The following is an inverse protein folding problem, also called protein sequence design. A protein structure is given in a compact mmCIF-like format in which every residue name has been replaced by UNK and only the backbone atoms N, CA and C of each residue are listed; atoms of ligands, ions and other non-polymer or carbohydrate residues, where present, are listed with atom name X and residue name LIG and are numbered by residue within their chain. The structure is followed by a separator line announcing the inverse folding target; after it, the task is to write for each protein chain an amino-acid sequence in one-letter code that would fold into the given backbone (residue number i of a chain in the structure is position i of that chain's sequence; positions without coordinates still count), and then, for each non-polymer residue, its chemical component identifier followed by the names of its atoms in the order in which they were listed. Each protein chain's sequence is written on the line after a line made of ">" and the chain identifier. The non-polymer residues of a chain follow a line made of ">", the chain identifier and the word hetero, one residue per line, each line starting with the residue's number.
data_IF_651161922221
#
_entry.id   IF_651161922221
#
_cell.length_a   1.000
_cell.length_b   1.000
_cell.length_c   1.000
_cell.angle_alpha   90.00
_cell.angle_beta   90.00
_cell.angle_gamma   90.00
#
_symmetry.space_group_name_H-M   'P 1'
#
loop_
_entity.id
_entity.type
_entity.pdbx_description
1 polymer ?
#
# COMPACT_ATOMS: atom_id res chain seq x y z
N UNK A 1 7.88 -11.83 -12.41
CA UNK A 1 6.85 -11.37 -13.16
C UNK A 1 5.86 -10.97 -12.15
N UNK A 2 6.16 -9.27 -11.95
CA UNK A 2 5.30 -8.47 -11.34
C UNK A 2 4.10 -8.44 -11.49
N UNK A 3 3.17 -8.62 -10.46
CA UNK A 3 1.72 -8.56 -10.51
C UNK A 3 0.77 -7.29 -10.92
N UNK A 4 0.23 -7.84 -12.19
CA UNK A 4 -0.47 -6.73 -13.38
C UNK A 4 -1.76 -6.17 -12.58
N UNK A 5 -1.52 -4.64 -12.66
CA UNK A 5 -2.71 -4.47 -12.32
C UNK A 5 -3.90 -3.92 -12.60
N UNK A 6 -5.19 -4.83 -12.10
CA UNK A 6 -6.11 -5.16 -12.97
C UNK A 6 -6.96 -4.23 -13.68
N UNK A 7 -7.05 -3.05 -13.23
CA UNK A 7 -7.23 -1.89 -14.09
C UNK A 7 -6.17 -0.73 -14.49
N UNK A 8 -6.16 -0.32 -15.90
CA UNK A 8 -5.03 0.65 -15.95
C UNK A 8 -5.37 1.83 -15.09
N UNK A 9 -4.64 2.39 -14.60
CA UNK A 9 -4.09 3.75 -13.69
C UNK A 9 -3.53 4.33 -14.32
N UNK A 10 -3.20 5.99 -13.78
CA UNK A 10 -2.07 6.96 -13.84
C UNK A 10 -1.72 7.61 -12.78
N UNK A 11 -0.93 7.65 -12.23
CA UNK A 11 -0.19 8.55 -11.52
C UNK A 11 1.34 9.34 -11.42
N UNK A 12 1.19 9.93 -10.37
CA UNK A 12 2.49 11.09 -10.25
C UNK A 12 3.03 10.72 -9.48
N UNK A 13 4.40 10.39 -9.14
CA UNK A 13 5.18 10.24 -8.13
C UNK A 13 5.68 11.99 -7.86
N UNK A 14 5.69 11.74 -6.41
CA UNK A 14 6.68 13.43 -5.98
C UNK A 14 7.11 13.36 -6.04
N UNK A 15 7.71 14.51 -5.61
CA UNK A 15 9.34 14.44 -5.83
C UNK A 15 10.40 14.12 -4.57
N UNK A 16 11.51 13.57 -4.87
CA UNK A 16 12.30 12.97 -4.46
C UNK A 16 12.53 11.07 -4.27
N UNK A 17 11.02 10.61 -4.51
CA UNK A 17 10.65 9.54 -4.99
C UNK A 17 11.00 8.55 -5.99
N UNK A 18 11.82 7.80 -6.34
CA UNK A 18 12.29 7.19 -7.08
C UNK A 18 11.43 5.52 -7.40
N UNK A 19 10.94 5.29 -8.56
CA UNK A 19 10.71 4.07 -9.17
C UNK A 19 11.65 3.09 -9.09
N UNK A 20 11.06 1.76 -8.52
CA UNK A 20 12.04 0.84 -8.90
C UNK A 20 11.75 -0.29 -9.30
N UNK A 21 12.21 -1.45 -9.78
CA UNK A 21 11.80 -2.53 -10.23
C UNK A 21 11.50 -3.44 -8.64
N UNK A 22 10.11 -3.85 -8.93
CA UNK A 22 9.77 -4.72 -8.19
C UNK A 22 10.70 -6.34 -7.63
N UNK A 23 10.85 -6.75 -8.86
CA UNK A 23 11.55 -8.08 -9.38
C UNK A 23 13.28 -7.87 -8.22
N UNK A 24 13.77 -6.77 -8.86
CA UNK A 24 14.84 -6.28 -8.34
C UNK A 24 15.37 -6.19 -7.00
N UNK A 25 14.01 -5.93 -5.97
CA UNK A 25 13.59 -5.65 -4.66
C UNK A 25 13.10 -6.77 -4.00
N UNK A 26 13.09 -8.01 -4.27
CA UNK A 26 12.24 -9.07 -4.31
C UNK A 26 11.20 -8.96 -3.35
N UNK A 27 10.39 -8.07 -4.02
CA UNK A 27 8.85 -8.29 -3.97
C UNK A 27 8.01 -8.18 -5.43
N UNK A 28 8.43 -9.30 -5.58
CA UNK A 28 7.52 -9.80 -6.89
C UNK A 28 5.52 -9.47 -6.90
N UNK A 29 5.16 -9.59 -5.52
CA UNK A 29 3.69 -9.79 -5.88
C UNK A 29 3.41 -8.11 -5.46
N UNK A 30 4.25 -7.16 -5.23
CA UNK A 30 3.66 -5.48 -5.91
C UNK A 30 3.73 -5.55 -7.73
N UNK A 31 2.81 -4.44 -7.86
CA UNK A 31 3.14 -4.02 -9.49
C UNK A 31 3.61 -2.99 -9.96
N UNK A 32 3.70 -2.19 -8.50
CA UNK A 32 4.32 -1.14 -8.35
C UNK A 32 5.50 -1.27 -7.11
N UNK A 33 7.01 -0.72 -7.18
CA UNK A 33 7.30 0.10 -6.46
C UNK A 33 8.03 1.54 -6.45
N UNK A 34 8.59 2.51 -5.62
CA UNK A 34 8.78 3.51 -5.49
C UNK A 34 9.56 3.86 -4.20
N UNK A 35 10.83 3.90 -3.88
CA UNK A 35 11.52 4.33 -2.77
C UNK A 35 11.79 5.79 -2.66
N UNK A 36 12.03 6.80 -1.46
CA UNK A 36 12.46 7.87 -0.84
C UNK A 36 14.03 8.22 -0.71
N UNK A 37 14.82 7.96 -1.53
CA UNK A 37 16.45 7.73 -0.93
C UNK A 37 16.93 8.90 -0.13
N UNK A 38 16.31 10.16 -0.36
CA UNK A 38 16.66 10.98 0.46
C UNK A 38 16.24 11.32 1.81
N UNK A 39 15.48 9.96 2.42
CA UNK A 39 15.13 9.75 3.81
C UNK A 39 15.75 8.29 4.53
N UNK A 40 16.76 7.86 3.50
CA UNK A 40 16.95 6.74 4.06
C UNK A 40 18.08 6.86 4.94
N UNK A 41 17.68 6.23 6.20
CA UNK A 41 18.23 6.31 7.92
C UNK A 41 18.14 5.13 8.66
N UNK A 42 18.48 5.01 9.30
CA UNK A 42 18.93 3.85 11.17
C UNK A 42 18.64 2.21 9.64
N UNK A 43 18.77 2.21 8.71
CA UNK A 43 18.67 0.95 7.97
C UNK A 43 17.48 0.37 7.42
N UNK A 44 16.53 1.42 6.93
CA UNK A 44 15.33 1.34 6.45
C UNK A 44 14.54 3.03 5.68
N UNK A 45 14.56 2.20 4.25
CA UNK A 45 14.04 3.32 3.26
C UNK A 45 12.67 3.38 3.20
N UNK A 46 12.15 4.45 3.51
CA UNK A 46 10.61 4.45 3.03
C UNK A 46 10.39 4.11 1.58
N UNK A 47 9.29 3.65 1.42
CA UNK A 47 8.54 2.94 0.42
C UNK A 47 7.36 3.00 0.05
N UNK A 48 7.01 3.17 -1.19
CA UNK A 48 5.79 2.68 -1.38
C UNK A 48 5.32 1.61 -2.49
N UNK A 49 4.39 0.68 -2.15
CA UNK A 49 4.37 -0.04 -2.96
C UNK A 49 2.69 -0.11 -3.44
N UNK A 50 2.45 -0.60 -4.99
CA UNK A 50 0.94 -1.19 -5.16
C UNK A 50 0.69 -2.35 -5.73
N UNK A 51 -0.06 -2.93 -4.63
CA UNK A 51 -0.77 -4.65 -5.25
C UNK A 51 -2.44 -4.22 -6.04
N UNK A 52 -2.38 -5.21 -6.63
CA UNK A 52 -3.94 -4.80 -7.76
C UNK A 52 -4.19 -6.26 -7.53
N UNK A 53 -5.83 -6.36 -7.16
CA UNK A 53 -6.21 -7.84 -7.32
C UNK A 53 -7.66 -7.85 -7.45
N UNK A 54 -8.05 -8.78 -8.36
CA UNK A 54 -10.16 -9.24 -8.52
C UNK A 54 -10.08 -9.39 -7.31
N UNK A 55 -11.12 -8.95 -6.66
CA UNK A 55 -11.87 -9.14 -5.67
C UNK A 55 -13.55 -9.83 -6.11
N UNK A 56 -14.42 -10.37 -5.32
CA UNK A 56 -15.72 -10.17 -5.39
C UNK A 56 -16.40 -9.22 -4.62
N UNK A 57 -17.18 -8.43 -5.25
CA UNK A 57 -17.87 -7.24 -5.19
C UNK A 57 -18.98 -6.87 -3.42
N UNK A 58 -18.99 -8.09 -3.24
CA UNK A 58 -19.55 -8.87 -2.14
C UNK A 58 -18.43 -8.63 -0.79
N UNK A 59 -17.17 -8.78 -1.34
CA UNK A 59 -16.05 -8.40 0.03
C UNK A 59 -15.70 -7.23 0.38
N UNK A 60 -15.77 -6.58 1.64
CA UNK A 60 -15.86 -5.14 1.80
C UNK A 60 -13.76 -4.86 1.88
N UNK A 61 -13.91 -3.29 1.22
CA UNK A 61 -12.57 -3.40 1.53
C UNK A 61 -12.30 -3.55 3.24
N UNK A 62 -12.83 -3.30 4.12
CA UNK A 62 -12.28 -3.78 5.48
C UNK A 62 -12.44 -4.85 5.89
N UNK A 63 -12.72 -5.72 5.46
CA UNK A 63 -12.47 -7.53 5.49
C UNK A 63 -11.04 -7.66 4.48
N UNK A 64 -10.59 -6.67 3.28
CA UNK A 64 -9.34 -7.12 2.81
C UNK A 64 -8.42 -6.71 3.48
N UNK A 65 -8.63 -5.36 3.92
CA UNK A 65 -7.72 -4.81 4.84
C UNK A 65 -7.52 -5.81 6.21
N UNK A 66 -8.34 -6.71 6.93
CA UNK A 66 -7.96 -7.47 8.08
C UNK A 66 -7.35 -8.39 7.17
N UNK A 67 -7.30 -8.93 6.09
CA UNK A 67 -6.66 -9.90 5.39
C UNK A 67 -5.28 -9.70 5.15
N UNK A 68 -4.68 -8.54 4.76
CA UNK A 68 -3.57 -7.93 4.72
C UNK A 68 -2.97 -7.89 5.90
N UNK A 69 -3.44 -6.92 7.11
CA UNK A 69 -3.17 -8.20 8.45
C UNK A 69 -2.46 -9.08 9.06
N UNK A 70 -3.78 -9.82 8.44
CA UNK A 70 -3.66 -12.02 8.76
C UNK A 70 -1.79 -12.12 8.21
N UNK A 71 -1.63 -11.39 7.07
CA UNK A 71 -0.65 -11.76 6.13
C UNK A 71 0.36 -11.27 6.75
N UNK A 72 0.57 -9.86 7.07
CA UNK A 72 1.45 -9.30 8.14
C UNK A 72 2.09 -10.06 9.50
N UNK A 73 0.39 -10.72 10.68
CA UNK A 73 1.05 -11.32 11.33
C UNK A 73 2.13 -12.69 11.26
N UNK A 74 2.33 -12.95 10.11
CA UNK A 74 2.62 -14.10 9.46
C UNK A 74 4.42 -13.92 9.34
N UNK A 75 4.73 -12.79 9.42
CA UNK A 75 6.23 -12.13 9.54
C UNK A 75 6.47 -11.38 10.18
N UNK A 76 5.81 -11.04 11.47
CA UNK A 76 5.79 -10.23 12.13
C UNK A 76 5.93 -10.35 13.85
N UNK A 77 6.54 -9.89 14.47
CA UNK A 77 6.55 -10.29 16.05
C UNK A 77 5.11 -9.65 16.79
N UNK A 78 5.04 -8.55 15.76
CA UNK A 78 3.48 -7.43 16.77
C UNK A 78 2.99 -6.89 15.55
N UNK A 79 1.97 -7.10 15.31
CA UNK A 79 0.65 -6.09 14.51
C UNK A 79 -0.10 -5.46 15.19
N UNK A 80 -0.15 -4.08 15.08
CA UNK A 80 -0.96 -2.79 15.76
C UNK A 80 -2.14 -2.64 15.01
N UNK A 81 -3.10 -1.84 14.71
CA UNK A 81 -4.20 -1.48 13.73
C UNK A 81 -4.33 -0.38 14.64
N UNK A 82 -3.78 1.11 14.19
CA UNK A 82 -4.46 2.36 14.25
C UNK A 82 -5.66 2.67 13.61
N UNK A 83 -5.65 4.03 13.28
CA UNK A 83 -6.18 4.99 12.86
C UNK A 83 -7.03 3.98 11.86
N UNK A 84 -8.39 3.96 11.77
CA UNK A 84 -9.38 3.35 10.33
C UNK A 84 -10.04 4.51 9.70
N UNK A 85 -9.96 4.59 8.40
CA UNK A 85 -11.13 5.66 7.74
C UNK A 85 -11.66 5.05 6.54
N UNK A 86 -13.40 5.25 6.70
CA UNK A 86 -13.63 4.39 5.16
C UNK A 86 -14.10 6.04 4.54
N UNK A 87 -14.14 6.14 3.66
CA UNK A 87 -14.57 7.60 2.28
C UNK A 87 -14.52 6.44 0.79
N UNK A 88 -14.72 7.53 0.22
CA UNK A 88 -15.25 7.51 -1.05
C UNK A 88 -16.36 7.59 -1.60
N UNK A 89 -17.03 7.04 -2.86
CA UNK A 89 -18.41 6.43 -3.45
C UNK A 89 -18.51 5.10 -3.37
N UNK A 90 -19.76 5.01 -3.52
CA UNK A 90 -19.95 3.70 -3.97
C UNK A 90 -19.56 2.88 -4.85
N UNK A 91 -18.87 3.92 -5.71
CA UNK A 91 -18.50 3.12 -7.42
C UNK A 91 -17.32 3.13 -6.87
N UNK A 92 -16.40 3.93 -6.26
CA UNK A 92 -15.16 4.00 -5.97
C UNK A 92 -15.13 4.38 -4.71
N UNK A 93 -15.21 3.04 -3.91
CA UNK A 93 -14.92 3.40 -2.24
C UNK A 93 -13.64 3.27 -1.86
N UNK A 94 -13.36 3.92 -0.72
CA UNK A 94 -12.03 4.10 -0.16
C UNK A 94 -11.74 3.47 1.33
N UNK A 95 -10.74 2.84 1.59
CA UNK A 95 -10.32 1.97 3.12
C UNK A 95 -9.43 2.81 3.47
N UNK A 96 -9.01 3.10 4.29
CA UNK A 96 -7.92 3.57 5.07
C UNK A 96 -7.18 2.71 6.23
N UNK A 97 -6.08 2.19 6.61
CA UNK A 97 -5.51 1.97 7.97
C UNK A 97 -4.05 2.20 8.38
N UNK A 98 -3.74 2.51 9.42
CA UNK A 98 -2.63 2.48 9.56
C UNK A 98 -2.24 1.36 10.61
N UNK A 99 -0.71 0.83 10.28
CA UNK A 99 -0.67 -0.41 11.01
C UNK A 99 0.76 0.00 11.18
N UNK A 100 1.06 -0.70 12.92
CA UNK A 100 1.94 -0.66 13.49
C UNK A 100 2.86 -1.92 13.26
N UNK A 101 4.41 -2.46 12.77
CA UNK A 101 4.71 -3.53 12.96
C UNK A 101 5.93 -3.21 13.93
N UNK A 102 6.09 -4.75 14.37
CA UNK A 102 7.35 -5.27 14.77
C UNK A 102 7.92 -6.15 14.35
N UNK A 103 9.20 -6.41 13.26
CA UNK A 103 9.75 -6.91 12.58
C UNK A 103 11.04 -6.99 12.48
N UNK A 104 11.86 -8.20 12.04
CA UNK A 104 13.13 -8.64 11.74
C UNK A 104 13.32 -7.89 10.62
N UNK A 105 14.78 -7.33 10.39
CA UNK A 105 14.90 -6.67 8.68
C UNK A 105 16.71 -7.05 9.02
N UNK A 106 16.94 -7.52 8.18
CA UNK A 106 18.72 -7.54 7.98
C UNK A 106 19.06 -8.77 9.70
N UNK A 107 18.29 -9.37 10.45
CA UNK A 107 18.14 -9.78 11.43
C UNK A 107 18.57 -8.68 12.79
N UNK A 108 17.95 -7.70 12.41
CA UNK A 108 17.84 -6.80 13.67
C UNK A 108 16.56 -6.32 13.67
N UNK A 109 16.08 -6.19 15.03
CA UNK A 109 14.06 -5.74 14.95
C UNK A 109 13.91 -4.27 14.80
N UNK A 110 12.95 -3.88 14.66
CA UNK A 110 12.69 -2.55 13.42
C UNK A 110 11.28 -2.43 13.79
N UNK A 111 10.97 -1.29 14.08
CA UNK A 111 9.46 -0.75 14.44
C UNK A 111 9.01 -0.05 13.34
N UNK A 112 8.42 -0.57 12.51
CA UNK A 112 7.71 -0.10 10.96
C UNK A 112 6.20 0.47 11.22
N UNK A 113 6.35 1.69 10.20
CA UNK A 113 4.80 2.15 10.32
C UNK A 113 4.26 1.73 8.83
N UNK A 114 3.14 1.44 8.40
CA UNK A 114 2.33 1.26 7.35
C UNK A 114 1.35 2.11 7.45
N UNK A 115 0.96 2.61 6.10
CA UNK A 115 -0.13 3.47 5.74
C UNK A 115 -0.74 3.09 4.82
N UNK A 116 -2.36 2.14 4.33
CA UNK A 116 -2.34 1.32 3.88
C UNK A 116 -3.54 1.85 3.15
N UNK A 117 -3.77 2.23 1.82
CA UNK A 117 -5.23 2.56 1.67
C UNK A 117 -5.37 1.76 0.69
N UNK A 118 -6.84 1.17 0.59
CA UNK A 118 -7.55 0.31 -0.45
C UNK A 118 -8.30 0.95 -0.91
N UNK A 119 -8.20 0.91 -2.77
CA UNK A 119 -9.25 1.70 -3.34
C UNK A 119 -9.77 0.82 -4.32
N UNK A 120 -11.72 0.20 -4.28
CA UNK A 120 -11.96 -0.47 -5.15
C UNK A 120 -12.39 0.24 -6.17
N UNK A 121 -12.75 -0.18 -7.28
CA UNK A 121 -13.02 0.59 -9.05
C UNK A 121 -14.00 -0.96 -9.63
N UNK A 122 -14.93 -0.38 -9.51
CA UNK A 122 -16.34 -1.23 -10.42
C UNK A 122 -15.62 -2.00 -11.82
N UNK A 123 -16.01 -3.34 -11.87
CA UNK A 123 -15.72 -3.80 -13.06
C UNK A 123 -16.88 -3.83 -14.04
N UNK A 124 -16.66 -2.46 -14.96
CA UNK A 124 -17.59 -2.31 -16.13
C UNK A 124 -17.90 -3.24 -16.86
N UNK A 125 -17.43 -4.83 -17.06
CA UNK A 125 -17.53 -5.84 -17.68
C UNK A 125 -18.50 -6.89 -16.82
N UNK A 126 -18.28 -6.96 -15.27
CA UNK A 126 -18.63 -7.79 -14.67
C UNK A 126 -19.05 -7.18 -13.40
N UNK A 127 -20.26 -6.68 -12.69
CA UNK A 127 -20.82 -6.06 -11.87
C UNK A 127 -20.13 -6.76 -10.38
N UNK A 128 -20.10 -8.48 -10.53
CA UNK A 128 -20.12 -9.60 -9.22
C UNK A 128 -18.17 -9.00 -9.11
N UNK A 129 -17.61 -8.78 -9.87
CA UNK A 129 -16.45 -8.63 -9.35
C UNK A 129 -15.80 -6.54 -9.39
N UNK A 130 -14.72 -6.79 -8.76
CA UNK A 130 -14.49 -5.59 -8.04
C UNK A 130 -12.56 -5.71 -8.49
N UNK A 131 -11.91 -4.28 -9.13
CA UNK A 131 -10.52 -4.39 -9.24
C UNK A 131 -10.40 -3.42 -7.42
N UNK A 132 -9.34 -4.34 -7.04
CA UNK A 132 -9.14 -3.43 -5.95
C UNK A 132 -7.33 -2.90 -5.86
N UNK A 133 -7.26 -1.95 -5.65
CA UNK A 133 -5.99 -1.56 -5.37
C UNK A 133 -5.27 -1.21 -3.86
N UNK A 134 -4.23 -1.97 -3.47
CA UNK A 134 -4.14 -1.56 -1.75
C UNK A 134 -2.38 -0.80 -2.50
N UNK A 135 -2.25 -0.08 -1.93
CA UNK A 135 -0.93 1.01 -1.94
C UNK A 135 -0.93 1.33 -0.65
N UNK A 136 0.30 1.21 -0.61
CA UNK A 136 1.32 1.18 0.82
C UNK A 136 2.01 1.66 0.91
N UNK A 137 2.52 2.56 1.93
CA UNK A 137 3.67 3.54 2.37
C UNK A 137 3.89 3.03 3.66
N UNK A 138 5.04 2.62 3.67
CA UNK A 138 6.20 2.00 4.78
C UNK A 138 7.09 2.80 5.36
N UNK A 139 7.26 2.96 6.00
CA UNK A 139 8.50 4.36 7.02
C UNK A 139 9.02 3.18 8.44
N UNK A 140 9.61 4.28 8.90
CA UNK A 140 9.96 4.29 10.38
C UNK A 140 9.23 5.06 11.34
N UNK A 141 8.82 5.03 12.20
CA UNK A 141 7.76 6.24 12.82
C UNK A 141 8.23 7.43 13.02
N UNK A 142 9.61 7.46 12.56
CA UNK A 142 10.52 8.37 12.99
C UNK A 142 11.03 9.80 11.45
N UNK A 143 10.22 8.47 10.48
CA UNK A 143 10.03 9.13 9.40
C UNK A 143 9.04 9.39 8.79
N UNK A 144 7.83 8.71 9.37
CA UNK A 144 6.48 8.80 8.90
C UNK A 144 6.24 10.40 8.89
N UNK A 145 6.48 11.42 9.57
CA UNK A 145 5.84 12.51 9.30
C UNK A 145 6.47 13.07 8.07
N UNK A 146 7.60 12.75 7.66
CA UNK A 146 8.35 13.88 6.50
C UNK A 146 8.44 13.48 4.55
N UNK A 147 7.07 11.79 5.11
CA UNK A 147 6.82 11.40 3.94
C UNK A 147 5.24 10.97 3.66
N UNK A 148 4.58 11.81 4.46
CA UNK A 148 2.98 11.58 4.64
C UNK A 148 2.35 12.41 4.01
N UNK A 149 2.71 13.57 3.64
CA UNK A 149 2.14 14.82 2.78
C UNK A 149 2.33 14.30 1.31
N UNK A 150 3.42 13.41 1.12
CA UNK A 150 4.07 13.14 -0.57
C UNK A 150 3.54 12.13 -0.66
N UNK A 151 2.79 11.26 0.06
CA UNK A 151 2.30 9.74 0.12
C UNK A 151 0.64 10.16 -0.16
N UNK A 152 -0.19 11.13 0.36
CA UNK A 152 -1.43 11.60 0.10
C UNK A 152 -1.41 12.55 -0.99
N UNK A 153 -0.03 12.95 -1.48
CA UNK A 153 0.14 13.43 -2.51
C UNK A 153 -0.35 12.65 -3.81
N UNK A 154 0.57 11.72 -3.43
CA UNK A 154 0.51 10.26 -4.43
C UNK A 154 -0.83 10.00 -4.48
N UNK A 155 -1.35 9.73 -3.60
CA UNK A 155 -3.14 9.07 -3.55
C UNK A 155 -3.78 9.93 -4.09
N UNK A 156 -3.88 11.31 -4.24
CA UNK A 156 -4.54 12.20 -4.79
C UNK A 156 -4.46 11.99 -6.29
N UNK A 157 -3.24 11.45 -6.62
CA UNK A 157 -2.82 11.80 -8.34
C UNK A 157 -3.16 10.54 -8.75
N UNK A 158 -3.92 9.24 -8.32
CA UNK A 158 -4.21 8.14 -8.65
C UNK A 158 -5.52 8.57 -9.55
N UNK A 159 -5.78 8.04 -10.75
CA UNK A 159 -7.16 7.94 -11.45
C UNK A 159 -7.06 6.91 -12.51
N UNK A 160 -8.44 6.48 -12.72
CA UNK A 160 -8.67 5.47 -13.93
C UNK A 160 -8.08 6.04 -15.05
N UNK A 161 -7.46 5.24 -15.91
CA UNK A 161 -7.60 5.71 -17.56
C UNK A 161 -8.95 5.56 -17.87
#
# INVERSE_FOLDING_TARGET
>A
MATTIPVPIQFSLPEGWISVNPDEINTPEAAFVALHPGHRGGGFTPNITITGELRDATVSLQQIAAESVDRLRKGAHEVKIGRTTEGGTAENPVYTQAVRLHVDLAGQPQYLVQYQVFMGFSDTANPARRAVLQIVLTSKLEQFPQVIDDFQTFIASIRPE
#
